data_IF_918620267210
#
_entry.id   IF_918620267210
#
_cell.length_a   1.000
_cell.length_b   1.000
_cell.length_c   1.000
_cell.angle_alpha   90.00
_cell.angle_beta   90.00
_cell.angle_gamma   90.00
#
_symmetry.space_group_name_H-M   'P 1'
#
loop_
_entity.id
_entity.type
_entity.pdbx_description
1 polymer ?
#
# COMPACT_ATOMS: atom_id res chain seq x y z
N UNK A 1 18.05 -1.52 19.94
CA UNK A 1 16.45 -1.80 20.47
C UNK A 1 15.79 -2.90 19.31
N UNK A 2 15.05 -3.90 19.85
CA UNK A 2 14.52 -4.89 18.75
C UNK A 2 12.85 -3.75 18.64
N UNK A 3 12.36 -4.11 17.62
CA UNK A 3 10.94 -3.41 17.02
C UNK A 3 10.46 -4.12 16.03
N UNK A 4 9.02 -4.39 16.50
CA UNK A 4 8.48 -5.34 15.59
C UNK A 4 8.39 -4.66 14.03
N UNK A 5 7.85 -5.18 13.47
CA UNK A 5 7.25 -4.95 11.84
C UNK A 5 5.65 -5.32 12.09
N UNK A 6 5.40 -3.78 12.15
CA UNK A 6 3.33 -3.74 12.36
C UNK A 6 2.72 -3.95 11.31
N UNK A 7 3.75 -4.05 10.18
CA UNK A 7 2.82 -3.91 8.89
C UNK A 7 2.24 -5.31 8.56
N UNK A 8 3.73 -6.09 8.94
CA UNK A 8 3.52 -7.41 8.96
C UNK A 8 2.47 -8.29 9.32
N UNK A 9 2.02 -7.88 10.48
CA UNK A 9 1.36 -8.59 11.88
C UNK A 9 0.26 -7.88 11.32
N UNK A 10 -0.57 -6.47 10.68
CA UNK A 10 -1.46 -6.34 10.01
C UNK A 10 -1.45 -7.04 8.88
N UNK A 11 -1.01 -7.33 8.29
CA UNK A 11 -1.11 -8.11 6.82
C UNK A 11 -1.48 -9.69 7.41
N UNK A 12 -0.88 -10.22 8.29
CA UNK A 12 -1.42 -11.55 8.75
C UNK A 12 -2.62 -11.89 9.45
N UNK A 13 -3.26 -10.60 9.92
CA UNK A 13 -4.63 -10.10 10.06
C UNK A 13 -5.96 -10.09 9.12
N UNK A 14 -5.26 -9.03 8.28
CA UNK A 14 -6.19 -8.87 7.41
C UNK A 14 -6.39 -10.56 6.56
N UNK A 15 -4.86 -10.86 5.92
CA UNK A 15 -5.20 -12.45 5.26
C UNK A 15 -6.07 -13.48 6.21
N UNK A 16 -5.82 -13.22 7.51
CA UNK A 16 -6.69 -14.43 8.45
C UNK A 16 -8.21 -14.56 8.41
N UNK A 17 -8.77 -12.95 8.23
CA UNK A 17 -10.35 -12.97 7.95
C UNK A 17 -10.50 -13.80 6.36
N UNK A 18 -9.86 -13.74 6.09
CA UNK A 18 -10.34 -14.95 4.50
C UNK A 18 -10.23 -13.94 3.48
N UNK A 19 -9.33 -12.45 3.59
CA UNK A 19 -9.82 -11.61 2.43
C UNK A 19 -8.60 -12.38 1.66
N UNK A 20 -9.85 -11.83 0.27
CA UNK A 20 -9.06 -12.47 -1.08
C UNK A 20 -8.28 -11.58 -1.95
N UNK A 21 -8.27 -10.34 -1.82
CA UNK A 21 -7.52 -9.18 -2.28
C UNK A 21 -7.15 -7.95 -1.11
N UNK A 22 -6.19 -7.30 -1.69
CA UNK A 22 -5.78 -5.80 -0.80
C UNK A 22 -5.92 -4.53 -2.06
N UNK A 23 -6.72 -3.79 -2.11
CA UNK A 23 -6.05 -2.71 -2.80
C UNK A 23 -5.85 -1.82 -1.80
N UNK A 24 -4.77 -0.78 -2.79
CA UNK A 24 -3.89 0.27 -1.96
C UNK A 24 -3.78 1.48 -2.65
N UNK A 25 -3.23 2.22 -1.69
CA UNK A 25 -2.58 3.63 -2.65
C UNK A 25 -1.26 4.35 -2.38
N UNK A 26 -0.15 3.84 -2.46
CA UNK A 26 1.21 4.55 -2.64
C UNK A 26 1.61 3.82 -1.70
N UNK A 27 1.70 3.03 -1.40
CA UNK A 27 2.63 1.95 0.26
C UNK A 27 3.65 2.86 0.53
N UNK A 28 4.33 3.06 1.13
CA UNK A 28 5.06 3.68 1.95
C UNK A 28 6.98 2.53 1.47
N UNK A 29 6.71 1.47 1.27
CA UNK A 29 8.00 0.68 1.05
C UNK A 29 6.93 0.00 0.03
N UNK A 30 7.43 -0.29 -1.30
CA UNK A 30 7.07 -1.33 -2.49
C UNK A 30 7.40 -3.04 -1.32
N UNK A 31 8.00 -3.43 -0.93
CA UNK A 31 8.53 -4.19 -0.08
C UNK A 31 7.31 -4.90 0.97
N UNK A 32 6.21 -3.75 1.57
CA UNK A 32 5.15 -4.13 2.26
C UNK A 32 4.10 -4.93 1.01
N UNK A 33 4.51 -5.07 0.26
CA UNK A 33 3.60 -5.69 -0.95
C UNK A 33 3.93 -7.41 -0.53
N UNK A 34 4.79 -7.54 -0.31
CA UNK A 34 5.49 -9.12 -0.10
C UNK A 34 4.98 -9.40 1.54
N UNK A 35 4.21 -8.38 2.24
CA UNK A 35 4.16 -9.22 3.03
C UNK A 35 2.42 -9.98 3.29
N UNK A 36 1.89 -9.64 2.79
CA UNK A 36 0.55 -10.70 1.78
C UNK A 36 0.99 -11.20 1.29
N UNK A 37 0.37 -12.64 1.19
CA UNK A 37 0.19 -13.85 0.27
C UNK A 37 -1.00 -14.25 -0.51
N UNK A 38 -1.94 -12.88 -0.62
CA UNK A 38 -2.97 -12.61 -1.40
C UNK A 38 -2.14 -11.40 -2.58
N UNK A 39 -3.19 -11.55 -3.76
CA UNK A 39 -2.66 -10.48 -4.26
C UNK A 39 -2.66 -8.89 -4.13
N UNK A 40 -2.07 -8.08 -4.35
CA UNK A 40 -1.95 -6.52 -3.79
C UNK A 40 -1.70 -5.54 -4.76
N UNK A 41 -3.09 -4.84 -5.27
CA UNK A 41 -3.01 -3.96 -6.71
C UNK A 41 -2.72 -2.84 -5.39
N UNK A 42 -1.02 -1.65 -5.37
CA UNK A 42 -0.95 -1.00 -5.18
C UNK A 42 -0.98 0.46 -6.21
N UNK A 43 -1.91 0.85 -6.18
CA UNK A 43 -1.84 2.17 -6.96
C UNK A 43 -1.81 3.06 -6.68
N UNK A 44 -1.02 4.34 -7.58
CA UNK A 44 -0.15 5.24 -7.86
C UNK A 44 -0.63 6.32 -7.85
N UNK A 45 -1.00 7.41 -6.86
CA UNK A 45 -1.95 8.54 -7.25
C UNK A 45 -0.75 9.91 -7.73
N UNK A 46 0.60 9.12 -7.85
CA UNK A 46 1.71 10.02 -8.80
C UNK A 46 1.00 10.91 -9.97
N UNK A 47 0.24 10.21 -11.16
CA UNK A 47 -0.17 11.25 -12.54
C UNK A 47 -1.65 11.81 -11.93
N UNK A 48 -2.50 11.78 -11.01
CA UNK A 48 -3.29 12.97 -10.82
C UNK A 48 -2.85 13.95 -9.68
N UNK A 49 -1.62 13.60 -8.78
CA UNK A 49 -1.19 14.58 -8.28
C UNK A 49 -0.25 15.50 -8.95
N UNK A 50 0.59 15.10 -10.16
CA UNK A 50 1.15 15.80 -10.70
C UNK A 50 0.15 16.74 -12.16
N UNK A 51 -0.80 15.71 -12.43
CA UNK A 51 -2.11 16.55 -13.56
C UNK A 51 -2.62 18.11 -12.25
N UNK A 52 -2.87 17.82 -10.95
CA UNK A 52 -3.28 19.13 -10.05
C UNK A 52 -2.12 19.95 -9.78
N UNK A 53 -0.68 19.53 -10.22
CA UNK A 53 0.29 20.81 -9.55
C UNK A 53 0.37 21.48 -11.16
N UNK A 54 0.47 20.94 -12.55
CA UNK A 54 0.33 21.49 -13.75
C UNK A 54 -1.08 22.36 -13.55
N UNK A 55 -2.23 21.98 -13.21
CA UNK A 55 -2.95 22.74 -13.62
C UNK A 55 -3.06 24.21 -12.27
N UNK A 56 -2.95 24.12 -11.33
CA UNK A 56 -2.36 25.02 -10.35
C UNK A 56 -1.31 25.83 -10.93
N UNK A 57 -0.48 25.83 -11.80
CA UNK A 57 0.49 26.33 -12.16
C UNK A 57 0.34 27.46 -13.22
N UNK A 58 -0.47 26.75 -14.24
CA UNK A 58 -1.48 28.09 -15.01
C UNK A 58 -2.47 28.81 -14.35
#
# INVERSE_FOLDING_TARGET
MRVPISAKVVANLVSSVGTGRVLTIDLHSDQEQGFFYIPVDNIYASPILVSDIWKKKN
#
